data_IF_091209022118
#
_entry.id   IF_091209022118
#
_cell.length_a   1.000
_cell.length_b   1.000
_cell.length_c   1.000
_cell.angle_alpha   90.00
_cell.angle_beta   90.00
_cell.angle_gamma   90.00
#
_symmetry.space_group_name_H-M   'P 1'
#
loop_
_entity.id
_entity.type
_entity.pdbx_description
1 polymer ?
#
# COMPACT_ATOMS: atom_id res chain seq x y z
N UNK A 1 37.66 17.86 28.36
CA UNK A 1 37.88 16.27 28.10
C UNK A 1 36.91 15.92 28.80
N UNK A 2 36.73 14.77 27.97
CA UNK A 2 35.84 13.65 28.23
C UNK A 2 34.30 13.73 28.46
N UNK A 3 33.45 12.92 27.33
CA UNK A 3 32.47 12.71 27.01
C UNK A 3 31.94 11.30 26.96
N UNK A 4 31.01 10.88 27.73
CA UNK A 4 31.05 9.64 28.66
C UNK A 4 30.40 8.63 27.17
N UNK A 5 31.21 7.48 26.51
CA UNK A 5 30.68 6.49 25.40
C UNK A 5 29.53 5.64 25.81
N UNK A 6 28.79 6.11 24.75
CA UNK A 6 27.47 5.06 24.49
C UNK A 6 27.98 3.98 23.95
N UNK A 7 27.36 2.48 24.82
CA UNK A 7 27.11 1.22 25.01
C UNK A 7 26.03 1.15 23.67
N UNK A 8 26.43 0.43 22.65
CA UNK A 8 25.55 0.26 21.59
C UNK A 8 24.58 -0.74 21.45
N UNK A 9 23.71 -1.31 20.54
CA UNK A 9 23.21 -1.94 21.04
C UNK A 9 23.09 -3.98 20.45
N UNK A 10 23.01 -3.94 21.23
CA UNK A 10 23.13 -5.98 21.41
C UNK A 10 22.63 -6.27 20.31
N UNK A 11 23.35 -7.26 19.54
CA UNK A 11 23.21 -8.06 18.24
C UNK A 11 22.18 -9.02 18.71
N UNK A 12 20.82 -8.96 17.64
CA UNK A 12 20.21 -9.46 17.59
C UNK A 12 21.00 -10.80 16.97
N UNK A 13 19.67 -11.64 17.05
CA UNK A 13 20.26 -13.34 16.60
C UNK A 13 19.89 -13.20 15.20
N UNK A 14 20.91 -13.01 14.10
CA UNK A 14 20.54 -13.11 12.62
C UNK A 14 20.57 -14.36 12.34
N UNK A 15 19.62 -15.25 12.87
CA UNK A 15 19.90 -16.94 12.67
C UNK A 15 18.49 -17.61 12.29
N UNK A 16 17.50 -16.17 12.37
CA UNK A 16 16.37 -16.76 11.77
C UNK A 16 15.61 -16.70 10.08
N UNK A 17 16.50 -16.33 9.31
CA UNK A 17 16.75 -16.32 8.01
C UNK A 17 17.25 -17.19 7.14
N UNK A 18 16.50 -17.46 6.29
CA UNK A 18 16.63 -18.29 5.50
C UNK A 18 17.84 -18.25 4.52
N UNK A 19 18.91 -18.96 4.60
CA UNK A 19 20.38 -18.68 3.83
C UNK A 19 20.82 -18.80 2.62
N UNK A 20 19.42 -18.31 1.82
CA UNK A 20 19.54 -18.03 0.56
C UNK A 20 18.76 -16.75 -0.33
N UNK A 21 18.40 -15.53 0.18
CA UNK A 21 18.24 -14.79 0.08
C UNK A 21 18.73 -13.24 0.65
N UNK A 22 19.13 -11.99 -0.32
CA UNK A 22 20.30 -11.18 0.84
C UNK A 22 19.43 -10.54 1.78
N UNK A 23 20.28 -10.15 2.45
CA UNK A 23 19.57 -9.71 3.96
C UNK A 23 18.73 -8.97 4.05
N UNK A 24 17.41 -8.61 4.73
CA UNK A 24 17.44 -7.41 4.84
C UNK A 24 17.66 -6.10 5.10
N UNK A 25 18.63 -5.85 5.63
CA UNK A 25 19.95 -4.84 5.36
C UNK A 25 20.45 -4.56 3.78
N UNK A 26 21.03 -5.35 3.67
CA UNK A 26 21.47 -5.67 2.19
C UNK A 26 20.44 -5.04 0.99
N UNK A 27 19.56 -5.63 1.16
CA UNK A 27 18.10 -4.81 0.79
C UNK A 27 17.95 -3.27 0.56
N UNK A 28 17.84 -3.29 2.23
CA UNK A 28 17.66 -1.57 2.68
C UNK A 28 18.83 -0.65 1.99
N UNK A 29 20.36 -1.53 2.02
CA UNK A 29 20.91 -0.76 1.40
C UNK A 29 21.59 -0.99 0.15
N UNK A 30 20.78 -1.23 -0.94
CA UNK A 30 20.55 -1.33 -2.06
C UNK A 30 19.65 -0.08 -2.74
N UNK A 31 18.15 -0.27 -1.86
CA UNK A 31 17.60 0.70 -2.34
C UNK A 31 18.14 2.22 -2.02
N UNK A 32 18.83 2.22 -0.74
CA UNK A 32 19.35 3.49 -0.56
C UNK A 32 20.21 4.30 -1.22
N UNK A 33 21.50 3.33 -1.95
CA UNK A 33 22.30 3.62 -2.85
C UNK A 33 21.85 4.00 -4.27
N UNK A 34 20.72 3.49 -4.54
CA UNK A 34 19.90 3.48 -5.68
C UNK A 34 19.24 4.96 -5.95
N UNK A 35 18.54 5.49 -4.94
CA UNK A 35 18.17 6.70 -4.32
C UNK A 35 18.83 8.13 -4.53
N UNK A 36 20.20 7.40 -3.90
CA UNK A 36 21.63 8.48 -4.01
C UNK A 36 21.65 9.02 -5.28
N UNK A 37 22.29 7.64 -6.05
CA UNK A 37 22.23 7.75 -7.68
C UNK A 37 21.61 8.51 -8.48
N UNK A 38 20.56 8.15 -7.82
CA UNK A 38 19.06 8.88 -9.13
C UNK A 38 18.74 10.27 -8.31
N UNK A 39 19.38 10.74 -7.58
CA UNK A 39 19.26 12.19 -6.72
C UNK A 39 20.53 12.98 -7.06
N UNK A 40 21.64 12.03 -7.87
CA UNK A 40 22.92 12.66 -8.06
C UNK A 40 22.37 12.91 -10.08
N UNK A 41 22.04 11.57 -10.29
CA UNK A 41 21.74 12.19 -11.92
C UNK A 41 21.07 13.33 -11.79
N UNK A 42 19.71 13.67 -11.13
CA UNK A 42 18.93 14.70 -11.15
C UNK A 42 19.58 15.97 -11.18
N UNK A 43 20.80 15.75 -10.10
CA UNK A 43 22.15 17.07 -9.73
C UNK A 43 22.22 17.20 -10.61
N UNK A 44 23.08 16.75 -11.46
CA UNK A 44 24.25 16.83 -12.13
C UNK A 44 23.80 17.35 -13.84
N UNK A 45 22.06 17.31 -13.93
CA UNK A 45 21.43 17.98 -15.23
C UNK A 45 22.25 17.14 -16.48
N UNK A 46 22.30 16.14 -16.60
CA UNK A 46 22.99 16.02 -17.65
C UNK A 46 21.88 15.18 -18.55
N UNK A 47 22.21 15.23 -20.14
CA UNK A 47 20.90 14.66 -21.23
C UNK A 47 20.93 13.45 -21.34
N UNK A 48 22.13 13.22 -21.41
CA UNK A 48 22.19 11.32 -21.01
C UNK A 48 22.10 10.51 -20.17
N UNK A 49 20.89 11.52 -18.98
CA UNK A 49 20.86 10.98 -17.47
C UNK A 49 19.75 10.04 -17.48
N UNK A 50 18.21 10.37 -18.44
CA UNK A 50 17.24 9.82 -18.58
C UNK A 50 17.03 8.48 -18.87
N UNK A 51 17.89 7.57 -19.50
CA UNK A 51 18.57 5.91 -19.75
C UNK A 51 18.62 5.44 -18.44
N UNK A 52 19.66 6.14 -17.68
CA UNK A 52 20.55 5.55 -16.56
C UNK A 52 19.53 5.88 -15.46
N UNK A 53 18.94 6.83 -15.28
CA UNK A 53 17.86 7.08 -14.60
C UNK A 53 16.53 6.19 -14.37
N UNK A 54 16.05 5.64 -15.44
CA UNK A 54 15.19 5.07 -15.73
C UNK A 54 15.98 3.29 -15.24
N UNK A 55 16.77 3.13 -15.91
CA UNK A 55 17.64 1.93 -15.30
C UNK A 55 17.69 1.64 -13.66
N UNK A 56 17.94 2.78 -13.19
CA UNK A 56 18.13 2.98 -11.47
C UNK A 56 16.64 2.88 -11.40
N UNK A 57 15.58 3.53 -11.64
CA UNK A 57 14.42 3.20 -11.32
C UNK A 57 13.36 1.74 -11.26
N UNK A 58 14.17 1.21 -12.11
CA UNK A 58 13.72 -0.35 -12.81
C UNK A 58 14.30 -0.98 -11.11
N UNK A 59 15.45 -0.77 -11.09
CA UNK A 59 16.73 -1.60 -10.25
C UNK A 59 15.89 -1.30 -9.06
N UNK A 60 14.97 -0.17 -8.64
CA UNK A 60 14.51 0.47 -7.44
C UNK A 60 13.72 -0.12 -7.34
N UNK A 61 12.77 -1.01 -8.51
CA UNK A 61 11.40 -1.51 -8.39
C UNK A 61 11.59 -2.98 -7.98
N UNK A 62 12.62 -3.30 -9.12
CA UNK A 62 13.14 -4.90 -8.40
C UNK A 62 13.11 -5.43 -7.17
N UNK A 63 14.27 -4.15 -6.24
CA UNK A 63 14.63 -4.21 -4.97
C UNK A 63 13.12 -4.21 -3.83
N UNK A 64 12.40 -3.58 -4.25
CA UNK A 64 11.20 -3.13 -3.67
C UNK A 64 10.39 -4.28 -3.40
N UNK A 65 10.72 -5.13 -4.73
CA UNK A 65 9.72 -6.39 -4.72
C UNK A 65 10.22 -7.34 -3.93
N UNK A 66 11.24 -7.53 -3.80
CA UNK A 66 12.34 -8.56 -3.05
C UNK A 66 12.45 -8.08 -1.51
N UNK A 67 11.92 -6.83 -1.33
CA UNK A 67 11.76 -6.42 0.10
C UNK A 67 10.40 -6.78 0.58
N UNK A 68 9.40 -6.68 -0.28
CA UNK A 68 8.35 -7.04 -0.01
C UNK A 68 8.06 -8.56 0.17
N UNK A 69 8.51 -9.13 -0.94
CA UNK A 69 8.75 -10.95 -0.65
C UNK A 69 9.13 -11.13 0.39
N UNK A 70 10.08 -10.50 0.93
CA UNK A 70 11.18 -10.96 2.67
C UNK A 70 9.87 -10.51 3.46
N UNK A 71 9.65 -9.86 3.75
CA UNK A 71 8.73 -9.24 4.42
C UNK A 71 7.26 -9.56 4.92
N UNK A 72 6.72 -10.24 3.31
CA UNK A 72 5.41 -11.16 3.32
C UNK A 72 5.88 -12.86 4.05
N UNK A 73 7.27 -13.55 3.66
CA UNK A 73 7.53 -14.52 4.10
C UNK A 73 7.71 -14.13 5.75
N UNK A 74 8.30 -13.28 6.00
CA UNK A 74 8.60 -13.20 7.70
C UNK A 74 7.66 -13.32 8.55
N UNK A 75 6.76 -12.28 7.83
CA UNK A 75 5.20 -11.99 8.42
C UNK A 75 4.34 -13.76 8.49
N UNK A 76 4.74 -14.51 7.51
CA UNK A 76 3.66 -15.77 7.34
C UNK A 76 4.56 -17.32 7.78
N UNK A 77 5.99 -16.62 8.02
CA UNK A 77 6.63 -17.48 9.06
C UNK A 77 6.42 -17.38 10.85
N UNK A 78 6.31 -16.10 10.93
CA UNK A 78 5.51 -15.77 12.36
C UNK A 78 4.74 -16.59 12.35
N UNK A 79 2.93 -16.63 12.08
CA UNK A 79 2.09 -17.16 12.15
C UNK A 79 2.35 -17.96 12.06
N UNK A 80 2.44 -19.20 11.43
CA UNK A 80 3.21 -20.66 11.47
C UNK A 80 3.56 -20.98 12.87
N UNK A 81 4.59 -20.56 13.24
CA UNK A 81 5.61 -21.01 14.58
C UNK A 81 4.78 -20.66 15.59
N UNK A 82 3.55 -19.39 15.66
CA UNK A 82 2.62 -19.32 17.06
C UNK A 82 1.76 -20.69 16.54
N UNK A 83 1.53 -21.16 15.35
CA UNK A 83 0.11 -22.33 15.24
C UNK A 83 0.73 -23.23 15.93
N UNK A 84 1.95 -24.12 16.06
CA UNK A 84 2.61 -25.25 16.33
C UNK A 84 3.66 -25.42 17.56
N UNK A 85 3.29 -24.45 18.33
CA UNK A 85 4.19 -24.79 19.95
C UNK A 85 3.18 -24.71 20.49
N UNK A 86 2.10 -25.90 21.31
CA UNK A 86 1.81 -26.68 22.44
C UNK A 86 1.37 -28.07 21.86
N UNK A 87 2.04 -28.53 22.65
CA UNK A 87 1.63 -30.42 23.06
C UNK A 87 -0.18 -30.39 23.13
N UNK A 88 -0.79 -31.41 22.14
CA UNK A 88 -1.70 -32.39 22.21
C UNK A 88 -1.20 -33.61 22.08
N UNK A 89 -1.50 -34.24 22.75
CA UNK A 89 -2.25 -35.87 23.06
C UNK A 89 -3.43 -35.67 22.71
N UNK A 90 -3.62 -36.14 21.94
CA UNK A 90 -5.23 -36.51 21.62
C UNK A 90 -6.30 -37.49 22.52
N UNK A 91 -6.35 -37.16 23.84
CA UNK A 91 -7.54 -38.27 24.63
C UNK A 91 -8.00 -37.81 25.73
N UNK A 92 -8.03 -35.96 25.77
CA UNK A 92 -8.79 -36.00 27.30
C UNK A 92 -9.65 -34.69 27.24
N UNK A 93 -10.32 -34.52 25.94
CA UNK A 93 -11.35 -32.84 25.96
C UNK A 93 -12.65 -33.19 25.30
N UNK A 94 -13.50 -34.60 25.68
CA UNK A 94 -14.73 -34.70 25.12
C UNK A 94 -15.68 -34.42 26.24
N UNK A 95 -15.35 -33.90 27.64
CA UNK A 95 -16.42 -34.47 28.85
C UNK A 95 -16.60 -32.92 29.31
N UNK A 96 -16.05 -31.55 28.90
CA UNK A 96 -16.45 -30.77 30.06
C UNK A 96 -17.44 -29.67 29.03
N UNK A 97 -18.18 -29.79 28.49
CA UNK A 97 -18.98 -28.55 27.65
C UNK A 97 -20.29 -29.13 27.55
N UNK A 98 -20.67 -30.13 28.36
CA UNK A 98 -22.09 -30.34 28.73
C UNK A 98 -23.26 -29.89 29.69
N UNK A 99 -22.52 -28.70 30.50
CA UNK A 99 -23.18 -28.04 31.71
C UNK A 99 -22.91 -26.65 32.18
N UNK A 100 -23.73 -25.73 31.01
CA UNK A 100 -23.26 -24.11 31.66
C UNK A 100 -24.52 -23.53 30.44
N UNK A 101 -26.02 -24.37 30.71
CA UNK A 101 -27.24 -23.61 29.99
C UNK A 101 -28.47 -24.00 30.77
N UNK A 102 -28.58 -23.44 31.56
CA UNK A 102 -29.97 -22.97 32.44
C UNK A 102 -29.89 -22.40 33.99
N UNK A 103 -30.28 -21.23 33.60
CA UNK A 103 -30.47 -20.42 34.72
C UNK A 103 -32.08 -20.47 35.05
N UNK A 104 -32.84 -20.88 35.42
CA UNK A 104 -34.09 -20.33 35.80
C UNK A 104 -34.39 -20.33 37.05
N UNK A 105 -35.38 -18.91 37.51
CA UNK A 105 -35.47 -18.30 38.38
C UNK A 105 -36.61 -18.69 39.53
N UNK A 106 -36.34 -18.36 40.89
CA UNK A 106 -37.30 -18.58 41.90
C UNK A 106 -37.33 -19.71 42.82
N UNK A 107 -37.30 -20.11 43.96
CA UNK A 107 -37.96 -19.64 44.89
C UNK A 107 -36.99 -19.87 46.76
N UNK A 108 -37.00 -18.75 47.36
CA UNK A 108 -36.66 -19.26 48.81
C UNK A 108 -37.27 -20.37 49.17
N UNK A 109 -36.96 -21.11 50.59
CA UNK A 109 -36.75 -20.46 52.03
C UNK A 109 -35.57 -21.04 52.54
N UNK A 110 -35.60 -20.64 53.62
CA UNK A 110 -35.47 -21.31 55.20
C UNK A 110 -33.91 -21.78 55.48
N UNK A 111 -33.16 -20.71 56.38
CA UNK A 111 -32.39 -21.31 57.65
C UNK A 111 -32.76 -22.68 58.26
N UNK A 112 -31.70 -23.75 58.52
CA UNK A 112 -32.10 -24.60 58.98
C UNK A 112 -30.55 -24.70 59.89
N UNK A 113 -30.46 -24.32 60.88
CA UNK A 113 -29.60 -24.40 62.10
C UNK A 113 -29.06 -25.37 62.46
N UNK A 114 -28.39 -26.44 62.32
CA UNK A 114 -28.21 -28.10 62.89
C UNK A 114 -27.62 -27.75 63.84
N UNK A 115 -27.40 -27.61 65.30
CA UNK A 115 -26.86 -27.45 66.31
C UNK A 115 -27.08 -28.64 67.04
N UNK A 116 -25.91 -29.78 66.91
CA UNK A 116 -25.60 -31.00 67.55
C UNK A 116 -25.31 -31.24 68.78
N UNK A 117 -25.55 -30.97 70.22
CA UNK A 117 -24.44 -31.70 70.92
C UNK A 117 -24.79 -33.08 71.23
N UNK A 118 -23.42 -33.08 70.95
CA UNK A 118 -23.31 -35.19 71.75
C UNK A 118 -23.03 -35.04 73.14
N UNK A 119 -24.19 -35.68 73.54
CA UNK A 119 -23.96 -35.97 74.87
C UNK A 119 -23.97 -37.10 75.30
N UNK A 120 -22.97 -37.65 76.16
CA UNK A 120 -22.64 -39.11 76.83
C UNK A 120 -23.41 -39.24 78.08
N UNK A 121 -24.55 -40.18 77.60
CA UNK A 121 -25.49 -40.41 78.91
C UNK A 121 -24.76 -41.32 80.38
N UNK A 122 -24.80 -40.56 81.29
CA UNK A 122 -24.32 -41.20 82.70
C UNK A 122 -25.58 -42.14 82.80
N UNK A 123 -25.07 -43.61 83.01
CA UNK A 123 -25.92 -44.57 83.84
C UNK A 123 -25.82 -44.96 85.65
N UNK A 124 -26.64 -44.25 85.83
CA UNK A 124 -26.85 -44.84 87.20
C UNK A 124 -27.56 -45.96 87.30
N UNK A 125 -27.13 -47.26 88.10
CA UNK A 125 -28.27 -48.56 88.24
C UNK A 125 -28.25 -48.79 90.14
N UNK A 126 -29.81 -48.09 90.28
CA UNK A 126 -30.06 -48.15 91.65
C UNK A 126 -30.72 -49.60 91.79
N UNK A 127 -30.22 -50.21 93.22
CA UNK A 127 -30.70 -51.13 94.44
C UNK A 127 -32.00 -51.70 94.24
N UNK A 128 -32.06 -52.62 94.77
CA UNK A 128 -33.46 -53.06 95.36
C UNK A 128 -32.98 -54.70 95.89
N UNK A 129 -33.81 -55.48 96.92
CA UNK A 129 -32.94 -55.97 97.73
C UNK A 129 -33.64 -56.85 98.42
N UNK A 130 -33.13 -57.35 99.58
CA UNK A 130 -33.54 -58.41 100.52
C UNK A 130 -33.35 -59.78 99.91
N UNK A 131 -32.75 -60.90 101.05
CA UNK A 131 -33.08 -61.84 102.55
C UNK A 131 -31.78 -62.19 103.20
N UNK A 132 -31.64 -61.52 104.31
CA UNK A 132 -31.05 -62.84 105.35
C UNK A 132 -30.84 -63.83 105.36
N UNK A 133 -29.89 -64.48 106.17
CA UNK A 133 -29.69 -65.27 107.00
C UNK A 133 -27.85 -65.13 107.53
N UNK A 134 -28.02 -65.00 108.77
CA UNK A 134 -27.32 -65.78 110.21
C UNK A 134 -25.82 -66.48 109.31
N UNK A 135 -24.83 -66.17 109.49
CA UNK A 135 -23.97 -66.84 109.98
C UNK A 135 -22.75 -65.88 110.36
N UNK A 136 -22.15 -65.73 111.95
CA UNK A 136 -20.77 -64.74 112.41
C UNK A 136 -19.81 -65.92 112.45
N UNK A 137 -18.88 -65.07 111.39
CA UNK A 137 -17.15 -65.00 111.09
C UNK A 137 -16.78 -64.21 110.79
N UNK A 138 -16.14 -63.09 111.63
CA UNK A 138 -15.35 -62.05 111.07
C UNK A 138 -15.01 -62.25 109.50
N UNK A 139 -15.19 -61.54 108.20
CA UNK A 139 -14.24 -61.46 107.40
C UNK A 139 -12.79 -60.79 107.45
N UNK A 140 -11.87 -61.75 107.73
CA UNK A 140 -10.80 -61.40 107.51
C UNK A 140 -10.17 -60.25 106.31
N UNK A 141 -9.78 -58.99 106.81
CA UNK A 141 -8.97 -57.98 105.99
C UNK A 141 -8.85 -58.73 104.78
N UNK A 142 -8.50 -59.42 103.92
CA UNK A 142 -8.11 -60.21 102.75
C UNK A 142 -8.67 -59.91 101.62
N UNK A 143 -9.88 -60.25 102.03
CA UNK A 143 -11.21 -60.08 101.26
C UNK A 143 -11.47 -58.40 100.65
N UNK A 144 -11.59 -57.51 101.68
CA UNK A 144 -11.22 -55.92 101.67
C UNK A 144 -10.10 -55.87 100.59
N UNK A 145 -9.13 -55.90 100.98
CA UNK A 145 -7.96 -55.80 100.34
C UNK A 145 -8.20 -55.98 98.90
N UNK A 146 -8.52 -57.43 97.90
CA UNK A 146 -8.94 -57.64 96.91
C UNK A 146 -9.73 -57.54 96.20
N UNK A 147 -10.93 -56.57 96.69
CA UNK A 147 -11.73 -55.67 96.30
C UNK A 147 -11.00 -54.28 96.04
N UNK A 148 -10.39 -53.82 96.52
CA UNK A 148 -10.04 -52.50 97.03
C UNK A 148 -8.67 -52.55 95.31
N UNK A 149 -8.14 -53.67 95.02
CA UNK A 149 -7.20 -53.92 94.20
C UNK A 149 -7.95 -53.95 92.54
N UNK A 150 -8.84 -54.72 92.48
CA UNK A 150 -9.85 -54.71 91.94
C UNK A 150 -10.52 -53.17 90.89
N UNK A 151 -10.50 -52.65 92.09
CA UNK A 151 -11.27 -50.98 91.68
C UNK A 151 -10.05 -50.44 90.78
N UNK A 152 -8.77 -50.40 91.76
CA UNK A 152 -7.67 -49.67 91.29
C UNK A 152 -6.91 -49.94 89.87
N UNK A 153 -7.41 -51.37 89.65
CA UNK A 153 -7.29 -52.00 88.24
C UNK A 153 -8.07 -51.32 87.32
N UNK A 154 -9.26 -51.20 87.47
CA UNK A 154 -10.51 -50.45 86.46
C UNK A 154 -10.10 -48.66 86.90
N UNK A 155 -9.91 -48.19 87.85
CA UNK A 155 -9.19 -46.83 87.82
C UNK A 155 -7.57 -46.77 86.96
N UNK A 156 -7.27 -47.60 87.33
CA UNK A 156 -5.57 -47.85 86.28
C UNK A 156 -6.10 -47.72 84.60
N UNK A 157 -7.10 -48.47 84.48
CA UNK A 157 -7.30 -48.56 82.57
C UNK A 157 -8.43 -47.55 82.25
N UNK A 158 -9.28 -47.04 82.98
CA UNK A 158 -9.73 -45.54 83.16
C UNK A 158 -9.23 -44.35 82.23
N UNK A 159 -7.68 -44.47 83.39
CA UNK A 159 -7.06 -43.39 83.29
C UNK A 159 -6.42 -43.65 81.98
N UNK A 160 -5.60 -45.08 81.44
CA UNK A 160 -4.74 -45.15 80.50
C UNK A 160 -5.79 -44.79 79.48
N UNK A 161 -6.89 -45.31 79.28
CA UNK A 161 -7.99 -45.02 78.12
C UNK A 161 -8.25 -43.30 77.89
N UNK A 162 -8.09 -42.68 79.32
CA UNK A 162 -8.47 -41.48 78.77
C UNK A 162 -7.30 -40.47 78.35
N UNK A 163 -5.68 -41.41 78.92
CA UNK A 163 -4.97 -40.64 78.50
C UNK A 163 -4.43 -40.79 76.93
N UNK A 164 -4.73 -41.84 76.52
CA UNK A 164 -4.70 -42.25 74.80
C UNK A 164 -5.45 -41.59 74.18
N UNK A 165 -6.61 -41.53 74.70
CA UNK A 165 -7.97 -40.41 73.89
C UNK A 165 -7.19 -39.05 73.88
N UNK A 166 -6.81 -38.63 75.14
CA UNK A 166 -6.47 -37.33 74.96
C UNK A 166 -5.12 -36.76 73.78
N UNK A 167 -4.64 -37.65 74.05
CA UNK A 167 -3.17 -37.51 73.09
C UNK A 167 -3.20 -37.89 71.41
N UNK A 168 -4.75 -38.82 71.44
CA UNK A 168 -5.26 -38.93 70.26
C UNK A 168 -5.79 -37.46 69.81
N UNK A 169 -6.40 -36.83 70.24
CA UNK A 169 -6.88 -35.83 70.38
C UNK A 169 -5.90 -34.40 69.92
N UNK A 170 -4.63 -35.03 70.94
CA UNK A 170 -3.94 -33.91 70.34
C UNK A 170 -2.77 -34.01 69.01
N UNK A 171 -3.11 -34.78 68.65
CA UNK A 171 -2.43 -35.30 67.31
C UNK A 171 -3.20 -34.56 66.46
N UNK A 172 -4.89 -34.69 66.42
CA UNK A 172 -5.60 -34.15 65.77
C UNK A 172 -5.96 -32.87 65.59
N UNK A 173 -5.19 -32.21 66.70
CA UNK A 173 -5.17 -30.58 67.22
C UNK A 173 -4.25 -29.85 66.28
N UNK A 174 -2.84 -30.68 66.42
CA UNK A 174 -1.47 -30.66 65.24
C UNK A 174 -1.80 -30.56 63.82
N UNK A 175 -2.70 -31.16 63.89
CA UNK A 175 -3.07 -31.83 61.88
C UNK A 175 -3.51 -30.82 61.54
N UNK A 176 -4.57 -30.24 61.99
CA UNK A 176 -5.85 -29.44 62.20
C UNK A 176 -4.85 -27.83 61.90
N UNK A 177 -4.21 -27.74 62.68
CA UNK A 177 -3.70 -26.39 63.11
C UNK A 177 -2.36 -26.73 61.61
N UNK A 178 -1.79 -27.59 61.30
CA UNK A 178 -1.24 -27.46 60.15
C UNK A 178 -1.79 -27.29 58.94
N UNK A 179 -3.40 -27.57 58.36
CA UNK A 179 -3.94 -27.62 57.52
C UNK A 179 -4.87 -26.08 57.48
N UNK A 180 -4.50 -25.50 58.84
CA UNK A 180 -5.16 -24.22 58.97
C UNK A 180 -3.90 -23.28 58.61
N UNK A 181 -2.85 -23.43 58.79
CA UNK A 181 -1.62 -22.83 58.47
C UNK A 181 -1.11 -23.06 57.21
N UNK A 182 -1.51 -24.26 56.20
CA UNK A 182 -1.66 -24.23 54.84
C UNK A 182 -2.84 -23.29 54.48
N UNK A 183 -3.84 -23.62 54.44
CA UNK A 183 -4.88 -23.17 53.73
C UNK A 183 -4.70 -21.22 54.42
N UNK A 184 -4.47 -21.12 55.39
CA UNK A 184 -3.98 -19.47 55.66
C UNK A 184 -2.88 -18.71 54.67
N UNK A 185 -2.20 -19.64 54.40
CA UNK A 185 -0.73 -19.59 53.22
C UNK A 185 -0.76 -19.12 52.22
N UNK A 186 -1.93 -20.35 51.52
CA UNK A 186 -2.66 -20.07 50.43
C UNK A 186 -3.83 -18.95 49.91
N UNK A 187 -4.64 -18.52 50.85
CA UNK A 187 -5.66 -17.76 51.12
C UNK A 187 -4.74 -16.54 50.48
N UNK A 188 -3.82 -16.13 51.67
CA UNK A 188 -2.55 -14.62 51.82
C UNK A 188 -2.00 -14.66 50.27
N UNK A 189 -1.80 -16.02 49.70
CA UNK A 189 -1.38 -16.00 48.33
C UNK A 189 -2.16 -15.75 47.28
N UNK A 190 -2.96 -15.82 47.23
CA UNK A 190 -4.32 -15.66 46.22
C UNK A 190 -4.94 -13.86 46.50
N UNK A 191 -5.05 -13.83 47.57
CA UNK A 191 -5.15 -12.34 47.73
C UNK A 191 -4.49 -11.38 46.98
N UNK A 192 -2.96 -11.66 47.00
CA UNK A 192 -2.23 -11.15 46.75
C UNK A 192 -1.97 -10.99 44.84
N UNK A 193 -2.29 -12.58 44.81
CA UNK A 193 -2.63 -12.37 43.36
C UNK A 193 -3.45 -11.72 42.38
N UNK A 194 -4.56 -11.69 43.24
CA UNK A 194 -5.59 -10.66 42.95
C UNK A 194 -5.71 -9.27 43.25
N UNK A 195 -4.59 -8.83 44.12
CA UNK A 195 -4.33 -7.31 44.28
C UNK A 195 -3.65 -7.16 43.23
N UNK A 196 -2.31 -7.91 42.74
CA UNK A 196 -2.13 -7.78 40.95
C UNK A 196 -2.29 -7.48 39.89
N UNK A 197 -3.63 -8.30 39.64
CA UNK A 197 -4.34 -8.45 38.69
C UNK A 197 -5.46 -7.24 38.39
N UNK A 198 -5.89 -6.69 39.94
CA UNK A 198 -6.63 -5.59 39.81
C UNK A 198 -6.09 -3.92 39.86
N UNK A 199 -4.27 -3.80 39.77
CA UNK A 199 -3.32 -2.77 39.53
C UNK A 199 -3.64 -3.06 38.16
N UNK A 200 -3.02 -4.64 37.46
CA UNK A 200 -2.64 -4.45 36.34
C UNK A 200 -3.90 -3.66 35.28
N UNK A 201 -5.73 -4.70 35.65
CA UNK A 201 -6.11 -3.58 35.17
C UNK A 201 -6.84 -2.35 35.15
N UNK A 202 -6.38 -1.71 36.30
CA UNK A 202 -6.59 0.01 36.57
C UNK A 202 -5.40 0.58 34.98
N UNK A 203 -4.28 0.06 35.57
CA UNK A 203 -2.82 0.58 34.18
C UNK A 203 -3.93 0.43 32.87
N UNK A 204 -4.32 -0.98 32.27
CA UNK A 204 -4.71 -1.19 31.30
C UNK A 204 -6.40 -0.62 30.90
N UNK A 205 -6.80 0.00 31.72
CA UNK A 205 -8.26 0.98 31.64
C UNK A 205 -7.92 2.19 31.18
N UNK A 206 -6.57 2.90 31.61
CA UNK A 206 -6.30 4.57 31.42
C UNK A 206 -5.56 4.09 30.43
N UNK A 207 -4.93 3.16 29.71
CA UNK A 207 -4.43 2.70 28.51
C UNK A 207 -5.81 2.92 27.36
N UNK A 208 -6.68 2.17 27.45
CA UNK A 208 -7.85 1.95 26.90
C UNK A 208 -8.60 3.86 26.42
N UNK A 209 -8.61 4.12 27.53
CA UNK A 209 -9.26 5.13 27.49
C UNK A 209 -8.21 6.17 26.71
N UNK A 210 -7.12 6.24 26.76
CA UNK A 210 -5.83 7.36 26.11
C UNK A 210 -6.29 6.87 24.74
N UNK A 211 -6.24 5.64 24.11
CA UNK A 211 -6.67 5.12 22.76
C UNK A 211 -7.36 5.20 22.43
N UNK A 212 -8.71 5.86 23.06
CA UNK A 212 -9.80 5.81 22.94
C UNK A 212 -9.81 6.98 22.50
N UNK A 213 -9.09 8.02 23.16
CA UNK A 213 -8.92 9.83 23.36
C UNK A 213 -8.39 10.02 21.65
N UNK A 214 -6.87 9.58 21.57
CA UNK A 214 -6.46 9.46 20.04
C UNK A 214 -7.10 9.32 19.09
N UNK A 215 -7.81 8.17 19.08
CA UNK A 215 -9.03 7.87 17.79
C UNK A 215 -10.05 8.65 17.65
N UNK A 216 -10.46 9.28 18.53
CA UNK A 216 -11.45 10.62 18.28
C UNK A 216 -10.59 11.58 17.79
N UNK A 217 -9.61 11.77 18.27
CA UNK A 217 -8.57 13.25 17.83
C UNK A 217 -8.90 12.90 16.13
N UNK A 218 -7.72 11.91 15.99
CA UNK A 218 -7.90 11.08 14.28
C UNK A 218 -9.01 11.35 13.81
N UNK A 219 -9.67 10.90 14.41
CA UNK A 219 -11.28 10.99 13.75
C UNK A 219 -11.56 12.16 13.25
N UNK A 220 -11.97 13.27 14.23
CA UNK A 220 -11.86 14.80 13.87
C UNK A 220 -10.92 15.42 13.13
N UNK A 221 -9.59 14.75 12.88
CA UNK A 221 -8.79 15.69 11.97
C UNK A 221 -9.24 15.03 10.46
N UNK A 222 -9.46 13.66 10.34
CA UNK A 222 -9.89 12.77 8.75
C UNK A 222 -10.91 13.58 8.80
N UNK A 223 -12.14 13.84 9.35
CA UNK A 223 -13.02 14.68 8.89
C UNK A 223 -12.79 16.41 8.62
N UNK A 224 -12.10 17.04 9.32
CA UNK A 224 -11.69 18.43 8.83
C UNK A 224 -10.82 17.90 7.82
N UNK A 225 -9.53 17.28 7.26
CA UNK A 225 -9.08 17.04 6.49
C UNK A 225 -10.36 16.81 4.73
N UNK A 226 -11.38 16.03 5.37
CA UNK A 226 -12.57 15.73 4.38
C UNK A 226 -13.15 16.71 3.92
N UNK A 227 -13.41 17.66 4.78
CA UNK A 227 -14.10 18.60 4.65
C UNK A 227 -12.93 19.78 3.77
N UNK A 228 -11.70 19.87 4.17
CA UNK A 228 -11.26 21.04 3.70
C UNK A 228 -10.77 20.74 2.32
N UNK A 229 -10.75 19.01 1.65
CA UNK A 229 -10.66 18.88 0.61
C UNK A 229 -11.74 19.40 -0.37
N UNK A 230 -11.86 20.54 -0.75
CA UNK A 230 -12.47 21.54 -1.29
C UNK A 230 -11.86 21.14 -3.17
N UNK A 231 -10.79 19.95 -2.58
CA UNK A 231 -9.82 19.92 -4.36
C UNK A 231 -11.11 18.68 -5.10
N UNK A 232 -12.39 18.48 -4.47
CA UNK A 232 -13.13 17.74 -5.38
C UNK A 232 -13.61 18.75 -5.91
N UNK A 233 -14.31 20.41 -5.44
CA UNK A 233 -15.44 21.08 -6.47
C UNK A 233 -14.31 21.45 -7.72
N UNK A 234 -12.80 21.75 -7.05
CA UNK A 234 -11.70 22.46 -7.70
C UNK A 234 -11.41 21.11 -9.19
N UNK A 235 -11.58 20.31 -8.84
CA UNK A 235 -11.49 19.15 -9.87
C UNK A 235 -12.27 19.44 -10.83
N UNK A 236 -13.55 19.48 -9.79
CA UNK A 236 -15.19 19.07 -11.17
C UNK A 236 -15.27 20.60 -11.68
N UNK A 237 -14.30 21.45 -11.27
CA UNK A 237 -14.25 23.01 -12.00
C UNK A 237 -13.60 23.13 -13.27
N UNK A 238 -12.23 22.42 -12.92
CA UNK A 238 -11.26 22.03 -13.75
C UNK A 238 -11.83 21.28 -14.98
N UNK A 239 -12.14 20.09 -14.68
CA UNK A 239 -13.22 19.19 -15.97
C UNK A 239 -14.15 19.69 -16.78
N UNK A 240 -14.55 20.70 -15.86
CA UNK A 240 -15.87 21.38 -16.76
C UNK A 240 -15.03 22.48 -17.37
N UNK A 241 -14.23 23.33 -17.04
CA UNK A 241 -13.32 23.92 -18.04
C UNK A 241 -12.40 23.40 -19.26
N UNK A 242 -12.13 21.72 -19.07
CA UNK A 242 -11.28 21.00 -20.10
C UNK A 242 -12.38 20.93 -20.95
N UNK A 243 -13.60 20.70 -20.75
CA UNK A 243 -14.74 20.39 -21.60
C UNK A 243 -14.70 21.16 -22.51
N UNK A 244 -15.26 22.07 -22.08
CA UNK A 244 -15.15 23.36 -22.66
C UNK A 244 -14.15 24.20 -23.51
N UNK A 245 -12.94 23.79 -23.34
CA UNK A 245 -12.35 23.86 -24.07
C UNK A 245 -12.44 22.92 -25.29
N UNK A 246 -12.07 21.37 -24.86
CA UNK A 246 -12.14 20.84 -26.24
C UNK A 246 -13.36 20.89 -26.93
N UNK A 247 -14.91 21.34 -26.70
CA UNK A 247 -16.14 21.75 -27.23
C UNK A 247 -15.64 22.95 -28.21
N UNK A 248 -14.63 24.19 -27.89
CA UNK A 248 -13.94 25.41 -28.57
C UNK A 248 -13.02 24.58 -29.65
N UNK A 249 -12.34 23.92 -29.10
CA UNK A 249 -11.33 23.15 -30.36
C UNK A 249 -11.88 22.22 -31.48
N UNK A 250 -12.79 21.79 -31.03
CA UNK A 250 -13.57 21.29 -32.56
C UNK A 250 -14.20 22.07 -33.29
N UNK A 251 -14.64 23.12 -32.81
CA UNK A 251 -15.56 24.39 -33.24
C UNK A 251 -14.39 25.11 -34.12
N UNK A 252 -13.26 25.47 -33.92
CA UNK A 252 -12.14 25.99 -34.50
C UNK A 252 -11.51 24.82 -35.57
N UNK A 253 -11.43 23.79 -35.47
CA UNK A 253 -11.44 22.31 -36.32
C UNK A 253 -12.25 22.46 -36.99
N UNK A 254 -13.78 22.63 -36.99
CA UNK A 254 -14.82 22.51 -37.63
C UNK A 254 -14.67 23.63 -39.11
N UNK A 255 -14.11 25.00 -38.23
CA UNK A 255 -14.06 25.97 -38.79
C UNK A 255 -12.50 26.28 -39.99
N UNK A 256 -11.40 25.76 -39.81
CA UNK A 256 -10.40 25.94 -40.45
C UNK A 256 -10.39 24.88 -41.66
N UNK A 257 -11.33 23.40 -41.10
CA UNK A 257 -11.84 22.71 -42.56
C UNK A 257 -12.35 23.25 -43.75
N UNK A 258 -14.23 24.12 -43.21
CA UNK A 258 -14.42 25.01 -43.73
C UNK A 258 -13.37 25.44 -44.49
N UNK A 259 -13.00 26.36 -44.21
CA UNK A 259 -11.87 27.43 -44.52
C UNK A 259 -10.80 26.89 -45.91
N UNK A 260 -10.22 25.63 -45.79
CA UNK A 260 -9.73 24.45 -46.46
C UNK A 260 -10.30 24.85 -47.56
N UNK A 261 -11.65 23.74 -47.36
CA UNK A 261 -12.31 23.72 -48.45
C UNK A 261 -12.97 24.51 -49.47
N UNK A 262 -13.15 25.93 -48.81
CA UNK A 262 -13.16 26.89 -49.81
C UNK A 262 -12.23 27.05 -50.61
N UNK A 263 -11.14 27.13 -49.96
CA UNK A 263 -9.73 28.03 -50.53
C UNK A 263 -9.40 27.02 -51.80
N UNK A 264 -9.78 25.25 -51.41
CA UNK A 264 -8.74 24.21 -52.65
C UNK A 264 -10.45 24.49 -53.70
N UNK A 265 -11.82 24.60 -53.42
CA UNK A 265 -12.54 24.90 -54.78
C UNK A 265 -12.23 26.59 -55.53
N UNK A 266 -11.97 27.58 -54.93
CA UNK A 266 -11.40 28.57 -55.14
C UNK A 266 -10.12 28.18 -55.96
N UNK A 267 -9.14 27.82 -55.58
CA UNK A 267 -7.86 27.52 -56.58
C UNK A 267 -8.33 26.43 -57.67
N UNK A 268 -9.19 25.75 -57.28
CA UNK A 268 -9.48 24.64 -58.71
C UNK A 268 -10.29 25.46 -59.98
N UNK A 269 -11.17 26.47 -59.29
CA UNK A 269 -12.12 27.19 -60.41
C UNK A 269 -11.55 28.57 -60.91
N UNK A 270 -10.39 29.21 -60.28
CA UNK A 270 -9.36 30.29 -60.77
C UNK A 270 -8.31 29.17 -61.72
N UNK A 271 -7.90 28.47 -60.99
CA UNK A 271 -6.73 27.44 -61.76
C UNK A 271 -7.28 27.21 -62.87
N UNK A 272 -8.71 27.03 -63.34
CA UNK A 272 -8.75 26.09 -64.58
C UNK A 272 -9.16 27.26 -65.65
N UNK A 273 -9.78 28.25 -65.19
CA UNK A 273 -9.76 29.41 -66.05
C UNK A 273 -8.76 30.42 -66.56
N UNK A 274 -7.80 30.88 -65.60
CA UNK A 274 -6.48 31.38 -66.00
C UNK A 274 -5.82 30.59 -66.91
N UNK A 275 -5.38 28.93 -66.76
CA UNK A 275 -5.01 28.43 -67.52
C UNK A 275 -4.60 28.56 -68.74
N UNK A 276 -6.48 27.97 -68.65
CA UNK A 276 -7.02 28.21 -70.56
C UNK A 276 -7.26 29.26 -70.98
N UNK A 277 -6.84 30.33 -70.36
CA UNK A 277 -6.94 32.10 -70.85
C UNK A 277 -5.56 31.98 -71.35
N UNK A 278 -4.47 31.56 -70.44
CA UNK A 278 -3.20 32.03 -70.73
C UNK A 278 -2.83 31.26 -72.02
N UNK A 279 -3.13 29.81 -72.30
CA UNK A 279 -3.07 29.22 -72.88
C UNK A 279 -3.68 29.38 -74.53
N UNK A 280 -4.49 30.26 -74.30
CA UNK A 280 -5.05 30.76 -75.57
C UNK A 280 -4.66 32.08 -76.07
N UNK A 281 -4.03 32.71 -75.05
CA UNK A 281 -3.37 33.98 -75.42
C UNK A 281 -2.18 34.07 -76.19
N UNK A 282 -1.30 32.95 -75.37
CA UNK A 282 0.49 32.21 -75.74
C UNK A 282 -0.41 31.73 -77.19
N UNK A 283 -0.84 31.08 -77.62
CA UNK A 283 -1.62 30.63 -79.20
C UNK A 283 -1.62 31.66 -79.50
N UNK A 284 -2.59 32.64 -79.15
CA UNK A 284 -2.77 33.88 -80.50
C UNK A 284 -1.34 34.73 -80.85
N UNK A 285 -0.74 35.02 -79.39
CA UNK A 285 1.00 35.84 -79.36
C UNK A 285 1.80 34.91 -80.46
N UNK A 286 1.54 33.59 -81.22
CA UNK A 286 2.64 32.84 -81.53
C UNK A 286 2.27 32.81 -83.05
N UNK A 287 0.68 32.73 -83.21
CA UNK A 287 0.00 32.89 -84.66
C UNK A 287 0.63 34.34 -85.07
N UNK A 288 1.14 35.63 -83.82
CA UNK A 288 0.63 37.09 -84.69
C UNK A 288 1.94 37.44 -84.60
N UNK A 289 3.59 36.07 -84.37
CA UNK A 289 4.54 36.51 -84.41
C UNK A 289 4.88 35.99 -85.73
N UNK A 290 4.49 34.73 -86.45
CA UNK A 290 4.57 34.30 -87.00
C UNK A 290 4.11 35.13 -89.16
N UNK A 291 2.88 35.81 -88.07
CA UNK A 291 2.23 36.74 -89.42
C UNK A 291 2.61 37.65 -89.56
N UNK A 292 3.48 38.56 -88.49
CA UNK A 292 4.83 39.53 -88.94
C UNK A 292 5.57 39.26 -89.04
N UNK A 293 6.43 38.28 -88.83
CA UNK A 293 7.77 37.40 -89.89
C UNK A 293 7.32 37.38 -90.83
N UNK A 294 6.26 36.87 -91.42
CA UNK A 294 5.77 36.34 -92.90
C UNK A 294 5.55 37.66 -93.53
N UNK A 295 5.20 38.95 -92.74
CA UNK A 295 5.00 40.29 -93.53
C UNK A 295 6.06 41.17 -93.92
N UNK A 296 7.71 41.17 -92.89
CA UNK A 296 8.41 41.47 -92.77
C UNK A 296 9.46 40.57 -93.91
N UNK A 297 9.48 39.58 -94.56
CA UNK A 297 9.97 39.03 -95.59
C UNK A 297 9.50 39.23 -96.57
N UNK A 298 7.98 39.59 -96.71
CA UNK A 298 7.33 40.30 -98.07
C UNK A 298 7.81 41.75 -98.51
N UNK A 299 8.05 42.61 -97.50
CA UNK A 299 8.62 43.66 -97.52
C UNK A 299 9.64 43.99 -97.53
N UNK A 300 10.81 42.60 -97.08
CA UNK A 300 12.18 42.75 -97.43
C UNK A 300 12.37 42.75 -98.97
N UNK A 301 11.76 41.25 -99.66
CA UNK A 301 11.62 40.86 -100.75
C UNK A 301 11.02 42.09 -102.02
N UNK A 302 10.49 42.84 -101.48
CA UNK A 302 9.93 43.97 -102.06
C UNK A 302 10.70 45.48 -102.43
N UNK A 303 11.14 45.42 -101.01
CA UNK A 303 12.08 46.32 -101.36
C UNK A 303 13.65 46.12 -102.01
N UNK A 304 13.56 44.56 -101.90
CA UNK A 304 14.94 44.01 -102.84
C UNK A 304 14.82 44.40 -104.28
N UNK A 305 13.42 43.76 -104.63
CA UNK A 305 13.34 43.97 -106.02
C UNK A 305 13.02 45.25 -106.25
N UNK A 306 13.04 46.46 -105.50
CA UNK A 306 12.73 47.84 -105.99
C UNK A 306 14.34 47.89 -106.18
N UNK A 307 15.34 47.47 -105.61
CA UNK A 307 16.59 47.98 -105.37
C UNK A 307 17.48 47.56 -106.37
N UNK A 308 16.37 46.34 -107.40
CA UNK A 308 17.85 44.97 -108.78
C UNK A 308 16.61 46.34 -109.66
N UNK A 309 15.32 46.50 -109.85
CA UNK A 309 14.47 47.65 -110.83
C UNK A 309 15.82 49.02 -110.75
N UNK A 310 16.01 49.27 -109.47
CA UNK A 310 16.68 50.48 -109.66
C UNK A 310 18.42 50.41 -110.22
N UNK A 311 19.26 49.01 -109.65
CA UNK A 311 20.39 49.01 -110.64
C UNK A 311 20.66 48.44 -112.00
N UNK A 312 19.16 47.89 -112.57
CA UNK A 312 19.00 47.65 -114.10
C UNK A 312 18.82 48.97 -114.60
N UNK A 313 17.91 49.68 -114.13
CA UNK A 313 17.68 51.30 -114.93
C UNK A 313 19.03 52.07 -114.86
N UNK A 314 19.76 51.94 -113.89
CA UNK A 314 21.44 52.40 -113.75
C UNK A 314 22.03 51.88 -114.92
N UNK A 315 21.91 50.61 -114.90
CA UNK A 315 22.97 49.98 -115.59
C UNK A 315 22.97 50.14 -117.35
N UNK A 316 21.26 50.27 -117.47
CA UNK A 316 20.41 50.93 -118.68
C UNK A 316 21.17 52.26 -119.13
N UNK A 317 20.87 52.96 -118.16
CA UNK A 317 21.70 54.39 -118.58
C UNK A 317 22.88 54.81 -118.56
N UNK A 318 23.41 54.39 -118.01
CA UNK A 318 24.86 54.15 -118.47
C UNK A 318 25.31 53.42 -119.49
N UNK A 319 24.71 52.85 -120.26
CA UNK A 319 24.60 51.83 -121.37
C UNK A 319 24.25 53.26 -122.53
N UNK A 320 23.32 53.87 -122.61
CA UNK A 320 23.05 54.70 -123.25
C UNK A 320 23.89 56.03 -123.31
N UNK A 321 24.52 56.48 -122.14
CA UNK A 321 25.33 57.53 -121.91
C UNK A 321 26.76 57.48 -123.03
N UNK A 322 26.90 56.07 -122.50
CA UNK A 322 28.21 55.16 -123.61
C UNK A 322 28.19 55.37 -125.31
N UNK A 323 26.78 55.29 -125.37
CA UNK A 323 26.68 55.04 -127.08
C UNK A 323 26.34 56.19 -127.23
N UNK A 324 26.14 57.81 -126.22
CA UNK A 324 25.94 58.77 -127.03
C UNK A 324 27.14 59.55 -126.85
N UNK A 325 27.54 59.17 -125.99
CA UNK A 325 29.49 59.59 -126.06
C UNK A 325 29.63 59.19 -127.46
N UNK A 326 29.84 57.88 -127.65
CA UNK A 326 30.52 56.98 -128.41
C UNK A 326 29.84 58.26 -130.37
N UNK A 327 28.98 58.43 -130.24
CA UNK A 327 28.16 58.94 -131.28
C UNK A 327 28.69 60.51 -131.72
N UNK A 328 28.60 61.26 -130.24
CA UNK A 328 29.20 62.47 -130.30
C UNK A 328 30.88 62.64 -130.82
N UNK A 329 31.72 61.34 -130.41
CA UNK A 329 33.05 61.21 -130.60
C UNK A 329 33.01 60.83 -131.90
N UNK A 330 32.23 60.09 -132.61
CA UNK A 330 32.46 60.02 -134.03
C UNK A 330 32.01 60.88 -134.61
N UNK A 331 31.24 62.07 -134.86
CA UNK A 331 30.84 62.96 -134.90
C UNK A 331 31.75 64.23 -134.78
N UNK A 332 32.57 64.39 -133.96
CA UNK A 332 33.62 65.50 -134.00
C UNK A 332 35.16 64.67 -134.44
N UNK A 333 35.09 63.44 -134.69
CA UNK A 333 36.09 62.96 -135.14
C UNK A 333 36.34 63.26 -136.38
N UNK A 334 35.10 63.60 -137.49
CA UNK A 334 34.94 64.03 -138.56
C UNK A 334 35.44 64.73 -139.20
N UNK A 335 35.97 66.07 -138.30
CA UNK A 335 36.12 67.45 -138.30
C UNK A 335 37.53 67.91 -138.26
N UNK A 336 38.59 66.86 -138.52
CA UNK A 336 39.82 67.01 -138.26
C UNK A 336 40.58 66.25 -139.61
N UNK A 337 40.46 66.55 -141.03
CA UNK A 337 40.49 66.58 -142.38
C UNK A 337 39.85 68.01 -142.69
N UNK A 338 40.70 69.28 -142.93
CA UNK A 338 40.96 69.78 -143.74
C UNK A 338 41.77 70.96 -142.95
#
# INVERSE_FOLDING_TARGET
MDFPTETGPKNVDSSLWPHNSKSLLEILTEINQNVQKMLRLIKDGEPESKERFLCLYQSLGETYHELNQELINGLLKFDLKLSCSDHYDASSLATSMAHLSSFDSDVSPSVVLDSEPGSTSLKHHTVSPGSKTSSEMAPSEVEKNQSAFSLADIFRAELETSLSELEARDRRVVELESKLSDSSSKIQSLERELEECSECLEVSDVEVLKLMEMLNECKNEKSKLQTDNDGAELLDSLRAELRSRDIQIEQMEEYLNQVCVKDTEIMSESGGTDKNAMEELKSRVEELENLVELQRDVISQREEEKREAIRELCFSLDHYKSRYIGLVRSLSGNNKVN
#
